data_IF_647479764175
#
_entry.id   IF_647479764175
#
_cell.length_a   1.000
_cell.length_b   1.000
_cell.length_c   1.000
_cell.angle_alpha   90.00
_cell.angle_beta   90.00
_cell.angle_gamma   90.00
#
_symmetry.space_group_name_H-M   'P 1'
#
loop_
_entity.id
_entity.type
_entity.pdbx_description
1 polymer ?
#
# COMPACT_ATOMS: atom_id res chain seq x y z
N UNK A 1 -18.71 7.30 8.77
CA UNK A 1 -17.63 8.19 9.81
C UNK A 1 -16.35 7.73 9.31
N UNK A 2 -15.99 9.15 8.58
CA UNK A 2 -14.87 9.28 7.69
C UNK A 2 -13.86 8.44 8.37
N UNK A 3 -13.06 8.04 7.94
CA UNK A 3 -11.27 7.30 9.12
C UNK A 3 -10.72 8.82 8.99
N UNK A 4 -10.64 10.06 8.96
CA UNK A 4 -9.61 10.60 9.52
C UNK A 4 -8.12 10.11 9.70
N UNK A 5 -7.50 9.62 9.35
CA UNK A 5 -5.98 9.35 10.09
C UNK A 5 -5.28 9.83 10.67
N UNK A 6 -4.51 9.94 12.03
CA UNK A 6 -3.97 10.68 12.74
C UNK A 6 -2.99 10.61 12.14
N UNK A 7 -2.42 12.47 11.87
CA UNK A 7 -0.96 12.82 11.18
C UNK A 7 -0.10 11.60 12.18
N UNK A 8 -0.08 11.29 13.06
CA UNK A 8 0.98 10.57 13.60
C UNK A 8 1.21 9.26 13.22
N UNK A 9 -0.02 8.40 12.92
CA UNK A 9 -0.01 7.64 12.24
C UNK A 9 0.76 7.47 10.82
N UNK A 10 0.54 8.23 10.20
CA UNK A 10 1.22 9.10 8.46
C UNK A 10 2.75 8.94 8.71
N UNK A 11 2.81 9.59 9.75
CA UNK A 11 4.52 9.77 10.18
C UNK A 11 4.99 8.37 10.69
N UNK A 12 4.50 7.92 11.50
CA UNK A 12 4.95 6.29 11.59
C UNK A 12 5.30 5.36 10.64
N UNK A 13 4.54 5.54 9.83
CA UNK A 13 4.63 4.94 8.39
C UNK A 13 5.46 5.15 7.59
N UNK A 14 5.67 7.03 7.01
CA UNK A 14 6.11 6.89 6.73
C UNK A 14 7.81 7.12 7.06
N UNK A 15 8.35 6.70 8.19
CA UNK A 15 9.34 6.47 8.78
C UNK A 15 9.82 5.45 8.47
N UNK A 16 9.04 3.92 8.59
CA UNK A 16 9.15 2.92 8.58
C UNK A 16 9.50 2.60 7.02
N UNK A 17 8.69 3.06 5.74
CA UNK A 17 8.44 2.90 4.39
C UNK A 17 10.21 3.93 3.67
N UNK A 18 10.52 4.70 4.74
CA UNK A 18 11.43 5.79 3.87
C UNK A 18 12.73 6.03 4.40
N UNK A 19 12.88 4.37 5.36
CA UNK A 19 13.92 3.84 6.07
C UNK A 19 15.24 3.83 4.65
N UNK A 20 16.33 4.26 4.77
CA UNK A 20 17.17 3.69 4.10
C UNK A 20 17.08 2.08 3.25
N UNK A 21 16.89 1.74 2.38
CA UNK A 21 17.61 0.43 2.14
C UNK A 21 18.73 0.06 1.48
N UNK A 22 19.67 0.72 0.89
CA UNK A 22 20.45 0.83 0.67
C UNK A 22 21.18 2.01 0.71
N UNK A 23 22.66 2.35 0.11
CA UNK A 23 23.35 3.76 0.06
C UNK A 23 22.85 4.59 -0.97
N UNK A 24 22.46 3.94 -1.74
CA UNK A 24 20.78 4.76 -2.67
C UNK A 24 19.81 5.57 -2.11
N UNK A 25 19.71 5.36 -1.27
CA UNK A 25 18.12 5.90 -0.06
C UNK A 25 17.50 4.70 0.02
N UNK A 26 15.97 5.96 0.14
CA UNK A 26 14.79 4.70 0.31
C UNK A 26 14.36 3.95 -1.24
N UNK A 27 13.47 3.01 -1.16
CA UNK A 27 13.14 2.69 -2.06
C UNK A 27 11.52 2.71 -2.54
N UNK A 28 10.94 3.68 -1.76
CA UNK A 28 9.69 4.29 -1.92
C UNK A 28 9.40 5.35 -1.90
N UNK A 29 8.39 6.17 -2.09
CA UNK A 29 7.84 7.12 -1.93
C UNK A 29 6.07 7.23 -1.82
N UNK A 30 6.04 7.91 -0.93
CA UNK A 30 4.68 7.78 -0.18
C UNK A 30 3.84 9.18 -0.53
N UNK A 31 2.61 9.03 -1.15
CA UNK A 31 1.29 10.52 -0.98
C UNK A 31 0.13 9.38 -0.85
N UNK A 32 -0.06 10.63 0.16
CA UNK A 32 -1.46 10.53 0.71
C UNK A 32 -2.42 11.12 0.37
N UNK A 33 -3.31 10.53 0.36
CA UNK A 33 -4.60 10.70 -0.97
C UNK A 33 -5.91 11.86 0.16
N UNK A 34 -6.34 12.63 0.01
CA UNK A 34 -7.56 13.18 0.75
C UNK A 34 -9.07 12.37 0.80
N UNK A 35 -9.42 12.54 1.89
CA UNK A 35 -10.32 11.81 2.45
C UNK A 35 -11.72 11.22 1.63
N UNK A 36 -11.50 12.01 0.01
CA UNK A 36 -12.36 11.16 -0.62
C UNK A 36 -12.22 9.77 -0.89
N UNK A 37 -11.40 9.39 -0.78
CA UNK A 37 -11.53 8.14 -1.49
C UNK A 37 -11.31 6.63 -0.41
N UNK A 38 -12.99 6.21 -0.26
CA UNK A 38 -13.66 5.72 1.14
C UNK A 38 -12.31 4.43 1.26
N UNK A 39 -11.84 3.69 1.22
CA UNK A 39 -10.68 2.47 0.96
C UNK A 39 -9.26 2.95 0.90
N UNK A 40 -8.27 3.67 0.34
CA UNK A 40 -7.40 4.29 0.30
C UNK A 40 -6.79 5.29 0.72
N UNK A 41 -6.00 5.31 1.71
CA UNK A 41 -5.29 6.14 2.16
C UNK A 41 -3.82 7.28 1.79
N UNK A 42 -3.32 5.76 0.85
CA UNK A 42 -2.42 6.40 0.03
C UNK A 42 -1.58 5.35 -1.08
N UNK A 43 -0.91 6.33 -1.64
CA UNK A 43 -0.10 5.65 -2.81
C UNK A 43 1.15 5.47 -2.51
N UNK A 44 2.17 4.33 -2.68
CA UNK A 44 3.67 3.89 -2.26
C UNK A 44 3.90 3.61 -3.73
N UNK A 45 4.80 4.48 -4.24
CA UNK A 45 5.30 4.45 -5.76
C UNK A 45 7.06 3.93 -5.37
N UNK A 46 7.46 2.81 -6.41
CA UNK A 46 8.98 2.48 -6.11
C UNK A 46 9.69 3.67 -6.79
N UNK A 47 11.18 3.42 -5.90
CA UNK A 47 12.09 4.85 -6.50
C UNK A 47 12.99 3.33 -7.33
N UNK A 48 13.55 3.79 -7.78
CA UNK A 48 14.97 3.35 -8.96
C UNK A 48 14.34 2.59 -10.27
N UNK A 49 13.46 2.40 -10.15
CA UNK A 49 12.40 1.98 -12.00
C UNK A 49 12.58 3.18 -12.94
N UNK A 50 13.68 3.09 -14.03
CA UNK A 50 13.55 3.86 -15.15
C UNK A 50 12.45 3.84 -16.39
N UNK A 51 12.37 2.65 -16.16
CA UNK A 51 11.33 2.21 -17.69
C UNK A 51 9.65 2.77 -17.35
N UNK A 52 9.45 2.91 -16.19
CA UNK A 52 7.58 3.19 -15.80
C UNK A 52 8.00 3.49 -14.13
N UNK A 53 7.21 3.75 -13.94
CA UNK A 53 6.56 3.95 -12.32
C UNK A 53 5.78 3.05 -11.91
N UNK A 54 6.04 1.82 -11.17
CA UNK A 54 4.98 1.07 -10.37
C UNK A 54 4.47 1.73 -9.16
N UNK A 55 3.61 1.37 -8.81
CA UNK A 55 2.84 1.61 -7.52
C UNK A 55 1.83 0.81 -6.63
N UNK A 56 1.48 0.97 -5.37
CA UNK A 56 0.63 0.39 -5.01
C UNK A 56 -0.41 0.77 -4.15
N UNK A 57 -2.05 0.78 -4.11
CA UNK A 57 -3.01 1.21 -3.06
C UNK A 57 -2.44 0.81 -1.90
N UNK A 58 -2.95 1.70 -0.54
CA UNK A 58 -2.63 1.42 0.37
C UNK A 58 -3.87 1.65 1.74
N UNK A 59 -4.25 1.30 2.30
CA UNK A 59 -4.95 1.38 3.25
C UNK A 59 -4.11 0.97 4.93
N UNK A 60 -3.92 2.36 5.49
CA UNK A 60 -3.71 2.23 6.77
C UNK A 60 -4.70 1.93 7.78
N UNK A 61 -4.27 0.87 8.96
CA UNK A 61 -5.20 0.94 9.99
C UNK A 61 -3.90 0.75 11.27
N UNK A 62 -4.46 1.71 12.27
CA UNK A 62 -3.71 1.64 13.47
C UNK A 62 -4.58 0.86 14.75
N UNK A 63 -3.54 0.82 15.98
CA UNK A 63 -3.90 0.19 17.18
C UNK A 63 -2.96 1.18 17.73
N UNK A 64 -3.90 1.34 19.23
CA UNK A 64 -2.67 1.66 20.68
C UNK A 64 -2.94 0.42 21.78
N UNK A 65 -3.90 -0.33 21.12
CA UNK A 65 -4.15 -1.60 21.80
C UNK A 65 -2.96 -2.91 21.85
N UNK A 66 -2.52 -2.57 21.11
CA UNK A 66 -1.12 -3.99 20.64
C UNK A 66 -1.97 -4.91 20.38
N UNK A 67 -1.30 -6.29 20.91
CA UNK A 67 -1.59 -7.87 20.22
C UNK A 67 -2.92 -8.76 20.82
N UNK A 68 -3.28 -9.50 19.94
CA UNK A 68 -4.04 -10.93 20.58
C UNK A 68 -3.00 -11.53 21.66
N UNK A 69 -3.50 -12.11 22.61
CA UNK A 69 -3.10 -12.54 23.45
C UNK A 69 -2.41 -13.99 23.10
N UNK A 70 -2.80 -14.33 22.33
CA UNK A 70 -2.48 -15.85 21.68
C UNK A 70 -2.04 -16.43 20.66
N UNK A 71 -2.36 -15.51 19.63
CA UNK A 71 -1.69 -15.71 18.30
C UNK A 71 -1.17 -14.52 17.97
N UNK A 72 -0.48 -13.56 18.85
CA UNK A 72 0.33 -12.01 18.57
C UNK A 72 0.04 -11.17 17.29
N UNK A 73 -1.01 -11.44 16.75
CA UNK A 73 -1.74 -11.09 15.72
C UNK A 73 -2.05 -9.05 16.26
N UNK A 74 -1.83 -8.48 15.27
CA UNK A 74 -1.86 -6.80 15.66
C UNK A 74 -3.67 -6.55 15.49
N UNK A 75 -4.16 -5.91 16.79
CA UNK A 75 -5.81 -5.97 16.86
C UNK A 75 -5.87 -4.21 16.45
N UNK A 76 -5.89 -4.77 14.94
CA UNK A 76 -6.73 -3.33 13.75
C UNK A 76 -8.03 -4.17 13.14
N UNK A 77 -8.88 -3.48 13.30
CA UNK A 77 -10.08 -3.62 12.74
C UNK A 77 -10.18 -3.45 11.20
N UNK A 78 -10.54 -4.38 10.46
CA UNK A 78 -10.84 -4.20 8.62
C UNK A 78 -11.83 -4.77 8.33
N UNK A 79 -12.71 -3.93 8.36
CA UNK A 79 -14.21 -4.26 7.65
C UNK A 79 -14.16 -5.17 6.26
N UNK A 80 -15.41 -5.95 5.88
CA UNK A 80 -15.12 -6.59 4.96
C UNK A 80 -15.12 -5.56 3.52
N UNK A 81 -16.14 -4.46 4.02
CA UNK A 81 -16.06 -3.47 2.79
C UNK A 81 -15.33 -2.74 2.15
N UNK A 82 -14.08 -2.50 3.27
CA UNK A 82 -12.29 -2.11 3.34
C UNK A 82 -11.85 -3.12 2.34
N UNK A 83 -11.87 -4.23 2.34
CA UNK A 83 -11.03 -5.49 2.10
C UNK A 83 -11.57 -5.67 0.53
N UNK A 84 -13.18 -5.45 0.04
CA UNK A 84 -14.14 -5.52 -0.76
C UNK A 84 -13.37 -4.28 -1.98
N UNK A 85 -13.46 -3.06 -1.20
CA UNK A 85 -13.25 -1.83 -1.92
C UNK A 85 -11.72 -1.82 -2.45
N UNK A 86 -10.85 -2.10 -1.83
CA UNK A 86 -9.56 -2.57 -2.12
C UNK A 86 -9.47 -3.18 -3.35
N UNK A 87 -9.70 -4.89 -3.33
CA UNK A 87 -10.01 -5.73 -4.26
C UNK A 87 -10.35 -5.79 -5.50
N UNK A 88 -11.09 -4.10 -5.90
CA UNK A 88 -11.92 -3.64 -6.97
C UNK A 88 -10.42 -3.11 -8.08
N UNK A 89 -9.51 -2.72 -7.19
CA UNK A 89 -8.62 -1.79 -7.95
C UNK A 89 -7.98 -3.18 -8.92
N UNK A 90 -7.55 -2.63 -10.01
CA UNK A 90 -7.18 -3.33 -11.16
C UNK A 90 -5.66 -3.07 -10.73
N UNK A 91 -4.83 -3.26 -9.64
CA UNK A 91 -3.43 -2.80 -8.83
C UNK A 91 -3.44 -3.52 -7.77
N UNK A 92 -1.87 -3.36 -7.33
CA UNK A 92 -1.67 -4.05 -6.32
C UNK A 92 -2.31 -2.96 -5.46
N UNK A 93 -2.77 -3.94 -3.85
CA UNK A 93 -3.74 -3.69 -3.19
C UNK A 93 -3.30 -4.08 -1.63
N UNK A 94 -2.91 -3.16 -0.40
CA UNK A 94 -2.19 -3.33 0.74
C UNK A 94 -3.05 -2.93 2.18
N UNK A 95 -3.18 -3.87 3.38
CA UNK A 95 -3.56 -3.30 4.29
C UNK A 95 -2.18 -3.24 4.98
N UNK A 96 -1.91 -1.78 5.96
CA UNK A 96 -0.71 -1.69 6.50
C UNK A 96 -1.45 -2.09 7.64
N UNK A 97 -1.05 -2.27 9.12
CA UNK A 97 -1.19 -2.23 10.21
C UNK A 97 -0.38 -1.15 11.25
N UNK A 98 -0.41 -0.94 11.51
CA UNK A 98 0.56 0.26 12.78
C UNK A 98 0.28 -0.51 14.24
N UNK A 99 1.51 -0.47 14.82
CA UNK A 99 1.07 -0.18 16.36
C UNK A 99 1.95 1.04 16.51
N UNK A 100 1.29 1.62 17.37
CA UNK A 100 1.29 3.07 17.45
C UNK A 100 2.36 3.43 18.88
N UNK A 101 2.30 2.35 19.31
CA UNK A 101 2.86 2.34 20.74
C UNK A 101 4.72 1.72 20.43
N UNK A 102 4.86 0.90 20.00
CA UNK A 102 5.78 0.31 19.41
C UNK A 102 6.32 1.05 18.39
N UNK A 103 5.62 1.23 17.24
CA UNK A 103 6.01 2.29 16.36
C UNK A 103 6.63 1.14 14.93
N UNK A 104 5.76 0.12 15.64
CA UNK A 104 5.85 -0.97 13.94
C UNK A 104 4.82 -0.97 13.56
N UNK A 105 4.97 -1.52 12.35
CA UNK A 105 3.82 -1.75 11.30
C UNK A 105 4.22 -3.32 10.67
N UNK A 106 2.70 -3.63 9.50
CA UNK A 106 2.93 -5.12 9.21
C UNK A 106 2.01 -4.69 7.97
N UNK A 107 2.72 -5.53 7.03
CA UNK A 107 1.94 -5.78 5.60
C UNK A 107 1.29 -7.21 5.32
N UNK A 108 -0.01 -6.33 4.76
CA UNK A 108 -0.89 -7.94 4.58
C UNK A 108 -1.36 -7.51 3.36
N UNK A 109 -1.54 -8.50 2.43
CA UNK A 109 -1.68 -8.26 0.81
C UNK A 109 -3.43 -8.26 0.99
N UNK A 110 -4.44 -7.12 0.22
CA UNK A 110 -6.03 -7.18 -0.35
C UNK A 110 -5.94 -7.81 -1.82
N UNK A 111 -5.13 -8.45 -2.55
CA UNK A 111 -5.31 -8.71 -3.85
C UNK A 111 -6.01 -10.06 -4.29
N UNK A 112 -7.59 -10.31 -4.28
CA UNK A 112 -8.11 -11.48 -4.70
C UNK A 112 -8.47 -12.59 -3.51
N UNK A 113 -7.76 -12.47 -2.59
CA UNK A 113 -7.58 -12.99 -1.43
C UNK A 113 -9.33 -13.01 -0.57
N UNK A 114 -9.87 -13.87 -0.57
CA UNK A 114 -11.19 -14.44 -0.19
C UNK A 114 -11.22 -13.69 1.27
N UNK A 115 -10.66 -12.68 1.97
CA UNK A 115 -10.59 -12.23 2.94
C UNK A 115 -11.89 -11.85 4.02
N UNK A 116 -11.99 -12.75 4.67
CA UNK A 116 -13.19 -11.71 5.38
C UNK A 116 -13.08 -10.62 6.16
N UNK A 117 -14.05 -10.38 6.91
CA UNK A 117 -13.52 -9.19 7.73
C UNK A 117 -12.67 -9.41 9.36
N UNK A 118 -11.78 -9.04 9.18
CA UNK A 118 -10.80 -9.11 10.61
C UNK A 118 -11.04 -7.90 11.20
N UNK A 119 -10.75 -8.55 13.07
CA UNK A 119 -10.52 -7.98 13.99
C UNK A 119 -9.06 -7.65 14.45
N UNK A 120 -7.99 -8.61 13.61
CA UNK A 120 -6.93 -8.34 13.54
C UNK A 120 -6.02 -8.81 12.67
N UNK A 121 -4.98 -8.52 11.93
CA UNK A 121 -4.14 -9.29 10.81
C UNK A 121 -3.40 -9.50 11.53
N UNK A 122 -2.54 -10.49 10.73
CA UNK A 122 -0.89 -11.22 11.04
C UNK A 122 -0.03 -10.50 11.37
N UNK A 123 1.10 -10.86 11.78
CA UNK A 123 2.55 -10.07 12.08
C UNK A 123 3.62 -10.40 11.81
N UNK A 124 3.17 -11.35 10.39
CA UNK A 124 4.93 -12.34 10.02
C UNK A 124 5.05 -11.48 8.93
N UNK A 125 4.34 -10.09 8.55
CA UNK A 125 5.42 -9.25 7.56
C UNK A 125 5.37 -7.93 8.00
N UNK A 126 6.61 -7.95 9.13
CA UNK A 126 6.68 -6.51 9.75
C UNK A 126 7.55 -5.74 8.51
N UNK A 127 7.25 -3.99 8.11
CA UNK A 127 8.10 -3.42 7.78
C UNK A 127 9.36 -3.36 8.08
N UNK A 128 10.35 -4.35 7.70
CA UNK A 128 11.97 -4.06 7.93
C UNK A 128 12.35 -3.97 6.26
N UNK A 129 13.67 -4.06 6.26
CA UNK A 129 14.28 -4.16 5.28
C UNK A 129 14.20 -4.97 4.12
N UNK A 130 14.00 -6.48 4.69
CA UNK A 130 14.08 -7.60 3.69
C UNK A 130 12.27 -7.74 3.21
N UNK A 131 11.96 -7.19 3.84
CA UNK A 131 9.97 -7.19 3.74
C UNK A 131 9.88 -6.19 2.82
N UNK A 132 10.63 -4.81 3.22
CA UNK A 132 10.48 -3.80 2.22
C UNK A 132 11.01 -4.39 0.76
N UNK A 133 12.28 -4.42 0.76
CA UNK A 133 12.69 -5.74 -0.63
C UNK A 133 11.55 -6.26 -1.29
N UNK A 134 11.05 -7.34 -0.87
CA UNK A 134 10.07 -8.08 -1.37
C UNK A 134 8.99 -7.59 -1.46
N UNK A 135 8.39 -6.35 -0.75
CA UNK A 135 6.93 -5.48 -1.19
C UNK A 135 7.26 -5.17 -3.29
N UNK A 136 8.67 -4.36 -2.47
CA UNK A 136 9.19 -3.81 -3.63
C UNK A 136 9.18 -5.15 -5.15
N UNK A 137 9.59 -5.61 -4.92
CA UNK A 137 9.72 -6.49 -5.79
C UNK A 137 8.32 -7.04 -6.16
N UNK A 138 7.65 -7.71 -5.71
CA UNK A 138 6.21 -8.03 -6.21
C UNK A 138 5.37 -6.96 -6.71
N UNK A 139 5.39 -5.81 -6.06
CA UNK A 139 4.70 -4.54 -7.49
C UNK A 139 5.23 -4.46 -8.44
N UNK A 140 6.64 -4.18 -8.57
CA UNK A 140 7.05 -4.38 -10.05
C UNK A 140 7.07 -5.09 -10.44
N UNK A 141 7.05 -6.37 -9.98
CA UNK A 141 6.48 -7.51 -10.80
C UNK A 141 5.23 -7.51 -11.29
N UNK A 142 4.07 -7.39 -10.75
CA UNK A 142 2.87 -6.91 -11.05
C UNK A 142 2.87 -6.18 -12.52
N UNK A 143 3.44 -4.77 -12.14
CA UNK A 143 3.34 -3.82 -13.18
C UNK A 143 4.20 -4.19 -14.34
N UNK A 144 5.27 -4.95 -14.55
CA UNK A 144 5.79 -5.76 -15.19
C UNK A 144 5.70 -6.17 -16.67
N UNK A 145 4.55 -7.12 -16.03
CA UNK A 145 3.52 -8.25 -16.45
C UNK A 145 2.34 -7.28 -17.11
N UNK A 146 1.79 -6.05 -16.25
CA UNK A 146 0.58 -5.58 -16.41
C UNK A 146 0.77 -4.21 -18.19
N UNK A 147 2.34 -4.19 -17.83
CA UNK A 147 2.92 -3.09 -18.72
C UNK A 147 2.94 -4.19 -20.53
N UNK A 148 2.85 -5.08 -20.69
CA UNK A 148 2.95 -6.28 -21.60
C UNK A 148 1.58 -5.61 -22.24
N UNK A 149 0.44 -5.39 -21.58
CA UNK A 149 -0.88 -4.72 -22.19
C UNK A 149 -0.89 -3.85 -22.94
N UNK A 150 -0.90 -3.73 -24.08
CA UNK A 150 -0.66 -2.94 -24.92
C UNK A 150 -2.19 -2.07 -24.30
N UNK A 151 -1.95 -0.68 -23.81
CA UNK A 151 -3.21 0.29 -23.94
C UNK A 151 -3.42 1.16 -25.38
N UNK A 152 -3.83 1.12 -25.79
CA UNK A 152 -4.24 2.25 -27.06
C UNK A 152 -5.25 3.33 -26.45
N UNK A 153 -4.73 4.65 -26.27
CA UNK A 153 -5.82 5.38 -26.19
C UNK A 153 -6.92 6.17 -27.32
N UNK A 154 -8.05 6.16 -27.10
CA UNK A 154 -8.98 6.58 -28.14
C UNK A 154 -8.97 8.05 -28.00
N UNK A 155 -8.18 8.92 -27.29
CA UNK A 155 -8.00 10.06 -26.92
C UNK A 155 -6.51 10.33 -27.42
N UNK A 156 -6.28 10.45 -28.58
CA UNK A 156 -5.20 10.94 -29.33
C UNK A 156 -5.38 12.06 -30.24
N UNK A 157 -4.13 12.99 -30.08
CA UNK A 157 -4.37 14.50 -30.80
C UNK A 157 -3.85 13.56 -32.45
N UNK A 158 -4.78 14.18 -33.10
CA UNK A 158 -5.00 13.80 -34.58
C UNK A 158 -3.87 15.05 -35.25
N UNK A 159 -2.86 15.00 -35.68
CA UNK A 159 -2.17 16.30 -36.82
C UNK A 159 -2.90 16.07 -37.87
N UNK A 160 -3.19 17.46 -37.86
CA UNK A 160 -4.07 17.86 -38.45
C UNK A 160 -2.99 18.61 -39.63
N UNK A 161 -2.98 17.75 -40.94
CA UNK A 161 -2.28 18.63 -41.74
C UNK A 161 -2.39 19.79 -42.53
N UNK A 162 -1.68 20.55 -42.07
CA UNK A 162 -1.79 22.13 -42.98
C UNK A 162 -2.09 21.77 -44.27
N UNK A 163 -2.91 21.67 -44.98
CA UNK A 163 -2.65 21.82 -46.86
C UNK A 163 -2.50 23.33 -46.99
#
# INVERSE_FOLDING_TARGET
>A
MTNTLEKSVQDIFVALMTEAHSDDGAIFNIRFLDDELPHVDCIVELIGQKSFLPFCFVQLKSTKTGYTKKDKRLKVKVSQESINGLSLYPAPTYIIGIDENEKTGYIVSANGENLGSMASIITDFPINKSNRGTFWNEINDFWYKAKKIKFASKFVESEQEKE
#
